data_IF_877066109092
#
_entry.id   IF_877066109092
#
_cell.length_a   1.000
_cell.length_b   1.000
_cell.length_c   1.000
_cell.angle_alpha   90.00
_cell.angle_beta   90.00
_cell.angle_gamma   90.00
#
_symmetry.space_group_name_H-M   'P 1'
#
loop_
_entity.id
_entity.type
_entity.pdbx_description
1 polymer ?
#
# COMPACT_ATOMS: atom_id res chain seq x y z
N UNK A 1 -7.64 19.08 -6.16
CA UNK A 1 -8.29 19.71 -6.60
C UNK A 1 -7.55 20.41 -8.18
N UNK A 2 -6.41 21.18 -7.62
CA UNK A 2 -5.65 22.14 -8.50
C UNK A 2 -4.74 21.28 -9.49
N UNK A 3 -4.56 19.68 -8.90
CA UNK A 3 -3.95 18.90 -9.54
C UNK A 3 -4.96 18.42 -11.11
N UNK A 4 -6.19 18.32 -10.86
CA UNK A 4 -7.19 17.78 -11.63
C UNK A 4 -7.64 18.50 -12.29
N UNK A 5 -7.73 19.96 -11.94
CA UNK A 5 -7.54 21.44 -12.71
C UNK A 5 -6.59 21.42 -13.90
N UNK A 6 -4.80 20.98 -13.64
CA UNK A 6 -4.36 21.14 -14.31
C UNK A 6 -4.13 19.94 -15.39
N UNK A 7 -4.45 18.98 -14.77
CA UNK A 7 -4.88 17.53 -15.38
C UNK A 7 -5.88 17.81 -17.12
N UNK A 8 -7.00 18.53 -16.78
CA UNK A 8 -7.97 18.81 -17.16
C UNK A 8 -7.24 19.64 -18.49
N UNK A 9 -6.70 20.91 -18.15
CA UNK A 9 -6.03 21.61 -18.97
C UNK A 9 -4.93 20.90 -19.47
N UNK A 10 -4.34 20.12 -19.42
CA UNK A 10 -3.25 19.66 -20.03
C UNK A 10 -3.37 18.26 -21.05
N UNK A 11 -4.31 17.58 -20.81
CA UNK A 11 -5.00 16.37 -21.20
C UNK A 11 -4.25 15.13 -20.66
N UNK A 12 -3.38 15.55 -19.68
CA UNK A 12 -2.84 13.89 -19.49
C UNK A 12 -3.93 13.97 -17.84
N UNK A 13 -3.80 12.45 -17.35
CA UNK A 13 -4.23 11.95 -16.25
C UNK A 13 -3.43 12.37 -15.09
N UNK A 14 -4.23 12.60 -14.69
CA UNK A 14 -4.24 12.86 -13.11
C UNK A 14 -3.70 11.79 -12.43
N UNK A 15 -2.87 11.44 -12.56
CA UNK A 15 -2.18 9.61 -11.77
C UNK A 15 -2.21 10.34 -10.38
N UNK A 16 -2.97 10.01 -9.55
CA UNK A 16 -3.51 10.11 -8.06
C UNK A 16 -1.83 9.73 -7.33
N UNK A 17 -0.82 9.25 -8.05
CA UNK A 17 -0.20 8.10 -7.25
C UNK A 17 1.23 9.31 -7.11
N UNK A 18 1.56 10.15 -6.58
CA UNK A 18 2.33 11.57 -6.30
C UNK A 18 1.79 12.52 -5.16
N UNK A 19 1.06 12.08 -3.99
CA UNK A 19 0.78 12.97 -2.99
C UNK A 19 2.27 13.66 -2.48
N UNK A 20 2.49 14.01 -3.40
CA UNK A 20 4.16 15.09 -2.99
C UNK A 20 3.42 16.80 -4.01
N UNK A 21 3.54 17.75 -3.14
CA UNK A 21 2.94 19.32 -3.71
C UNK A 21 4.32 19.70 -3.54
N UNK A 22 4.92 20.11 -4.75
CA UNK A 22 5.89 20.91 -5.11
C UNK A 22 5.76 22.69 -4.60
N UNK A 23 6.64 23.24 -3.90
CA UNK A 23 6.67 24.87 -4.06
C UNK A 23 6.29 25.41 -5.12
N UNK A 24 6.55 25.44 -6.19
CA UNK A 24 5.96 26.18 -7.31
C UNK A 24 4.81 26.28 -7.48
N UNK A 25 4.04 24.37 -7.32
CA UNK A 25 2.98 24.39 -7.15
C UNK A 25 2.24 24.86 -6.05
N UNK A 26 2.65 25.05 -5.44
CA UNK A 26 1.72 25.27 -3.97
C UNK A 26 1.97 26.80 -4.07
N UNK A 27 2.81 28.01 -5.05
CA UNK A 27 3.05 29.32 -5.35
C UNK A 27 1.31 29.62 -6.18
N UNK A 28 1.52 28.76 -7.16
CA UNK A 28 0.68 28.67 -8.27
C UNK A 28 -0.62 28.84 -8.00
N UNK A 29 -0.67 27.75 -6.62
CA UNK A 29 -2.48 27.61 -6.11
C UNK A 29 -3.10 28.50 -5.50
N UNK A 30 -2.11 29.26 -4.13
CA UNK A 30 -2.41 30.38 -3.52
C UNK A 30 -2.31 31.36 -4.65
N UNK A 31 -1.69 32.08 -5.61
CA UNK A 31 -1.93 32.73 -6.65
C UNK A 31 -4.02 32.80 -7.07
N UNK A 32 -3.77 31.34 -7.56
CA UNK A 32 -5.06 31.28 -8.23
C UNK A 32 -6.49 31.34 -7.32
N UNK A 33 -6.04 31.09 -6.06
CA UNK A 33 -7.55 31.31 -4.72
C UNK A 33 -7.00 33.02 -4.46
N UNK A 34 -6.26 33.06 -4.42
CA UNK A 34 -5.96 34.70 -4.22
C UNK A 34 -6.83 35.46 -5.00
N UNK A 35 -6.87 34.90 -6.33
CA UNK A 35 -7.60 35.69 -7.42
C UNK A 35 -9.34 36.05 -7.64
N UNK A 36 -9.83 34.57 -6.53
CA UNK A 36 -10.92 34.60 -6.74
C UNK A 36 -11.61 34.89 -5.23
N UNK A 37 -12.70 34.63 -5.78
CA UNK A 37 -13.71 35.48 -4.47
C UNK A 37 -13.66 34.18 -3.58
N UNK A 38 -14.86 34.30 -2.61
CA UNK A 38 -15.39 33.41 -1.44
C UNK A 38 -16.33 32.04 -2.31
N UNK A 39 -17.23 32.63 -3.04
CA UNK A 39 -18.38 31.93 -3.88
C UNK A 39 -17.15 30.98 -4.77
N UNK A 40 -16.09 31.58 -5.57
CA UNK A 40 -15.09 31.08 -6.65
C UNK A 40 -14.23 30.31 -6.38
N UNK A 41 -14.13 30.29 -4.87
CA UNK A 41 -13.03 29.02 -4.13
C UNK A 41 -14.18 27.64 -3.49
N UNK A 42 -15.30 28.76 -3.15
CA UNK A 42 -16.19 27.22 -2.83
C UNK A 42 -16.70 26.27 -4.22
N UNK A 43 -16.58 26.68 -5.25
CA UNK A 43 -16.87 26.06 -6.59
C UNK A 43 -15.86 25.01 -7.19
N UNK A 44 -14.08 25.72 -6.75
CA UNK A 44 -12.68 24.98 -6.43
C UNK A 44 -13.19 23.16 -5.88
N UNK A 45 -13.11 22.19 -7.32
CA UNK A 45 -13.20 20.72 -6.95
C UNK A 45 -12.18 20.48 -5.77
N UNK A 46 -12.55 19.49 -4.96
CA UNK A 46 -11.63 19.28 -3.73
C UNK A 46 -11.27 20.67 -2.68
N UNK A 47 -11.90 21.62 -2.70
CA UNK A 47 -12.01 22.40 -1.73
C UNK A 47 -13.24 21.84 -0.77
N UNK A 48 -13.16 21.95 0.43
CA UNK A 48 -14.28 21.89 1.31
C UNK A 48 -15.00 23.22 1.13
N UNK A 49 -16.13 23.10 0.70
CA UNK A 49 -16.72 25.01 0.99
C UNK A 49 -16.82 25.39 2.62
N UNK A 50 -16.76 24.34 3.28
CA UNK A 50 -17.07 25.42 4.84
C UNK A 50 -15.94 25.79 5.53
N UNK A 51 -14.58 25.13 4.30
CA UNK A 51 -13.28 25.89 4.60
C UNK A 51 -12.41 26.30 3.73
N UNK A 52 -13.32 27.42 2.97
CA UNK A 52 -13.05 27.94 1.30
C UNK A 52 -12.42 29.38 2.01
N UNK A 53 -13.03 30.33 3.10
CA UNK A 53 -12.55 31.16 3.75
C UNK A 53 -11.00 31.18 4.18
N UNK A 54 -10.57 30.34 5.20
CA UNK A 54 -9.56 30.27 5.63
C UNK A 54 -8.40 29.03 4.93
N UNK A 55 -8.58 28.31 4.13
CA UNK A 55 -7.53 28.02 3.10
C UNK A 55 -6.70 29.03 2.65
N UNK A 56 -6.89 30.12 2.33
CA UNK A 56 -5.98 30.63 1.50
C UNK A 56 -4.84 31.04 2.61
N UNK A 57 -5.09 31.09 4.25
CA UNK A 57 -4.23 31.37 5.25
C UNK A 57 -3.03 30.50 5.77
N UNK A 58 -4.10 29.17 5.50
CA UNK A 58 -3.58 27.36 5.56
C UNK A 58 -2.65 27.51 4.52
N UNK A 59 -2.54 27.55 3.13
CA UNK A 59 -1.71 27.72 1.89
C UNK A 59 -0.70 28.83 1.80
N UNK A 60 -1.18 30.21 2.79
CA UNK A 60 0.44 30.75 3.10
C UNK A 60 0.84 30.70 4.08
N UNK A 61 0.73 30.06 5.10
CA UNK A 61 1.40 29.51 6.03
C UNK A 61 2.26 28.30 5.44
N UNK A 62 1.65 27.24 5.08
CA UNK A 62 3.00 26.11 4.47
C UNK A 62 3.33 27.02 3.66
N UNK A 63 3.20 27.62 2.53
CA UNK A 63 4.25 28.21 1.38
C UNK A 63 5.43 28.97 2.28
N UNK A 64 5.25 29.83 2.48
CA UNK A 64 6.07 30.69 4.04
C UNK A 64 7.11 29.45 5.00
N UNK A 65 6.45 28.38 5.37
CA UNK A 65 7.52 27.53 5.72
C UNK A 65 8.31 26.95 5.09
N UNK A 66 7.87 26.60 3.58
CA UNK A 66 8.42 25.98 2.74
C UNK A 66 9.68 27.12 2.45
N UNK A 67 9.15 27.99 2.01
CA UNK A 67 10.71 29.75 1.69
C UNK A 67 11.52 29.52 2.77
N UNK A 68 11.33 30.19 3.86
CA UNK A 68 11.93 29.62 4.97
C UNK A 68 12.91 28.91 4.96
N UNK A 69 12.51 27.51 4.82
CA UNK A 69 13.15 26.29 5.28
C UNK A 69 13.75 25.61 4.12
N UNK A 70 13.65 26.48 3.00
CA UNK A 70 14.27 26.15 1.70
C UNK A 70 14.03 24.30 1.03
N UNK A 71 12.57 24.36 1.50
CA UNK A 71 11.35 22.83 0.75
C UNK A 71 11.42 22.71 -0.42
N UNK A 72 11.74 22.38 -1.35
CA UNK A 72 11.60 22.27 -2.78
C UNK A 72 10.12 21.48 -2.91
N UNK A 73 9.65 20.65 -1.97
CA UNK A 73 7.88 19.86 -2.11
C UNK A 73 8.28 19.35 -0.79
N UNK A 74 6.44 19.08 -0.70
CA UNK A 74 6.29 18.00 0.24
C UNK A 74 5.25 17.05 0.46
N UNK A 75 5.78 15.90 1.03
CA UNK A 75 4.31 14.87 1.05
C UNK A 75 3.04 15.13 1.43
N UNK A 76 2.00 14.43 0.85
CA UNK A 76 0.75 15.11 1.64
C UNK A 76 0.51 13.59 2.00
N UNK A 77 0.03 13.89 3.67
CA UNK A 77 -0.30 12.68 4.64
C UNK A 77 -1.68 12.74 4.71
N UNK A 78 -2.42 11.70 4.56
CA UNK A 78 -3.63 11.43 5.23
C UNK A 78 -4.10 11.42 6.59
N UNK A 79 -3.33 11.56 7.02
CA UNK A 79 -2.72 11.39 8.64
C UNK A 79 -3.12 13.55 9.10
N UNK A 80 -3.89 13.21 10.06
CA UNK A 80 -3.59 14.00 10.91
C UNK A 80 -3.19 14.28 12.62
N UNK A 81 -3.14 15.08 13.11
CA UNK A 81 -3.20 15.69 14.84
C UNK A 81 -3.67 14.61 15.67
N UNK A 82 -4.82 14.36 15.18
CA UNK A 82 -4.84 13.24 16.23
C UNK A 82 -4.78 11.98 15.99
N UNK A 83 -4.49 11.79 14.53
CA UNK A 83 -3.81 10.09 15.12
C UNK A 83 -2.25 10.32 15.41
N UNK A 84 -1.74 11.66 15.38
CA UNK A 84 -0.62 11.63 16.06
C UNK A 84 -0.32 12.08 17.51
N UNK A 85 -1.53 12.53 18.04
CA UNK A 85 -1.87 12.40 19.12
C UNK A 85 -1.81 11.12 20.54
N UNK A 86 -3.03 10.60 19.28
CA UNK A 86 -3.34 8.81 20.32
C UNK A 86 -2.43 8.29 20.13
N UNK A 87 -1.09 8.26 19.02
CA UNK A 87 0.16 7.23 19.26
C UNK A 87 0.95 7.55 20.03
N UNK A 88 1.07 8.57 20.30
CA UNK A 88 2.24 9.62 21.38
C UNK A 88 1.21 9.02 22.59
N UNK A 89 -0.08 9.55 22.86
CA UNK A 89 -0.44 8.71 24.16
C UNK A 89 0.21 7.43 24.33
N UNK A 90 -0.04 7.08 23.57
CA UNK A 90 -0.38 5.03 23.32
C UNK A 90 0.96 4.61 24.13
N UNK A 91 1.84 4.90 23.67
CA UNK A 91 3.64 5.12 24.03
C UNK A 91 3.94 5.94 24.99
N UNK A 92 3.26 6.55 25.73
CA UNK A 92 3.84 7.10 26.92
C UNK A 92 3.11 6.35 27.85
N UNK A 93 1.48 5.78 27.79
CA UNK A 93 1.07 5.53 28.89
C UNK A 93 1.04 3.82 28.66
N UNK A 94 1.79 3.34 27.59
CA UNK A 94 1.72 1.88 28.04
C UNK A 94 3.30 1.47 27.51
N UNK A 95 4.64 2.01 28.07
CA UNK A 95 5.59 1.86 27.71
C UNK A 95 6.20 0.49 28.13
N UNK A 96 5.46 -0.43 28.48
CA UNK A 96 6.21 -1.68 28.55
C UNK A 96 5.58 -2.71 27.33
N UNK A 97 4.78 -2.26 26.69
CA UNK A 97 4.18 -2.49 25.20
C UNK A 97 4.96 -2.29 24.34
N UNK A 98 6.03 -0.82 24.49
CA UNK A 98 6.81 -0.28 23.60
C UNK A 98 7.86 -1.36 23.19
N UNK A 99 8.09 -2.27 24.02
CA UNK A 99 9.19 -3.26 24.12
C UNK A 99 8.77 -4.60 23.05
N UNK A 100 7.42 -4.46 23.45
CA UNK A 100 6.72 -5.58 22.74
C UNK A 100 5.57 -4.43 21.11
N UNK A 101 6.18 -3.31 21.24
CA UNK A 101 5.20 -2.53 20.19
C UNK A 101 5.63 -3.58 18.68
N UNK A 102 4.66 -3.93 17.67
CA UNK A 102 5.14 -4.80 16.85
C UNK A 102 4.97 -3.12 16.30
N UNK A 103 5.87 -3.17 14.67
CA UNK A 103 5.72 -2.43 13.90
C UNK A 103 4.37 -1.77 13.64
N UNK A 104 3.84 -0.69 13.67
CA UNK A 104 2.97 0.24 13.11
C UNK A 104 2.13 -0.45 12.44
N UNK A 105 2.98 -0.39 11.07
CA UNK A 105 2.66 -1.76 9.85
C UNK A 105 1.92 -3.10 10.03
N UNK A 106 2.41 -3.85 10.69
CA UNK A 106 1.95 -4.80 11.57
C UNK A 106 1.02 -5.09 12.31
N UNK A 107 1.07 -3.79 13.16
CA UNK A 107 -0.18 -3.80 14.16
C UNK A 107 -1.57 -3.74 12.88
N UNK A 108 -1.20 -2.53 12.61
CA UNK A 108 -2.36 -2.57 11.74
C UNK A 108 -2.80 -3.61 10.48
N UNK A 109 -1.76 -4.43 9.83
CA UNK A 109 -2.40 -5.25 9.01
C UNK A 109 -3.21 -6.72 9.91
N UNK A 110 -2.44 -6.60 11.34
CA UNK A 110 -3.23 -7.68 12.07
C UNK A 110 -4.73 -7.19 12.32
N UNK A 111 -5.15 -6.09 12.65
CA UNK A 111 -5.96 -4.97 12.90
C UNK A 111 -7.17 -5.52 12.05
N UNK A 112 -6.86 -5.68 10.80
CA UNK A 112 -7.87 -5.17 9.57
C UNK A 112 -8.15 -7.19 9.33
N UNK A 113 -6.82 -7.76 9.30
CA UNK A 113 -7.05 -8.88 9.15
C UNK A 113 -7.84 -9.64 10.30
N UNK A 114 -8.22 -9.31 11.81
CA UNK A 114 -8.79 -9.71 13.12
C UNK A 114 -9.89 -9.49 12.38
N UNK A 115 -10.62 -8.35 12.19
CA UNK A 115 -11.32 -7.58 11.93
C UNK A 115 -12.38 -8.33 10.57
N UNK A 116 -11.43 -8.93 9.70
CA UNK A 116 -12.38 -9.88 8.57
C UNK A 116 -12.19 -11.28 9.62
N UNK A 117 -11.76 -11.62 10.14
CA UNK A 117 -11.86 -12.98 10.88
C UNK A 117 -11.11 -13.80 10.50
N UNK A 118 -9.67 -13.78 9.33
CA UNK A 118 -8.61 -14.22 8.90
C UNK A 118 -8.66 -15.31 9.67
N UNK A 119 -8.28 -16.75 8.84
CA UNK A 119 -7.87 -18.00 9.29
C UNK A 119 -6.24 -18.16 9.83
N UNK A 120 -5.93 -17.36 10.85
CA UNK A 120 -4.66 -16.64 11.26
C UNK A 120 -3.33 -17.94 11.18
N UNK A 121 -3.53 -19.41 11.44
CA UNK A 121 -2.85 -20.79 11.41
C UNK A 121 -2.43 -21.01 9.88
N UNK A 122 -3.73 -20.55 8.58
CA UNK A 122 -3.53 -20.94 7.06
C UNK A 122 -2.69 -19.45 6.64
N UNK A 123 -2.92 -18.41 7.41
CA UNK A 123 -2.47 -17.28 7.04
C UNK A 123 -1.28 -17.47 7.10
N UNK A 124 -0.78 -17.00 8.45
CA UNK A 124 0.62 -17.15 8.95
C UNK A 124 1.47 -18.18 8.25
N UNK A 125 1.04 -19.69 8.14
CA UNK A 125 1.56 -21.11 7.52
C UNK A 125 2.13 -20.32 6.03
N UNK A 126 1.07 -19.85 5.10
CA UNK A 126 1.08 -19.47 3.63
C UNK A 126 2.35 -18.44 3.95
N UNK A 127 1.77 -17.16 4.91
CA UNK A 127 2.93 -15.97 4.71
C UNK A 127 4.54 -17.05 5.16
N UNK A 128 4.69 -17.59 5.65
CA UNK A 128 6.01 -18.54 6.05
C UNK A 128 6.68 -19.27 4.89
N UNK A 129 5.65 -19.93 3.88
CA UNK A 129 6.16 -20.33 2.92
C UNK A 129 6.64 -19.64 1.53
N UNK A 130 5.82 -18.56 1.58
CA UNK A 130 5.92 -17.44 0.67
C UNK A 130 7.52 -16.44 0.74
N UNK A 131 7.26 -17.01 1.97
CA UNK A 131 9.02 -15.99 2.49
C UNK A 131 10.41 -17.09 2.07
N UNK A 132 9.90 -18.22 2.56
CA UNK A 132 10.90 -18.97 2.15
C UNK A 132 11.20 -19.32 0.90
N UNK A 133 9.94 -19.83 0.08
CA UNK A 133 10.00 -19.37 -1.46
C UNK A 133 11.11 -18.13 -2.03
N UNK A 134 10.39 -16.86 -1.76
CA UNK A 134 10.86 -15.44 -1.77
C UNK A 134 13.00 -15.57 -1.42
N UNK A 135 13.16 -16.21 -0.52
CA UNK A 135 14.28 -15.76 0.21
C UNK A 135 15.55 -16.71 -0.36
N UNK A 136 14.90 -18.34 -1.23
CA UNK A 136 15.88 -18.84 -1.85
C UNK A 136 16.04 -18.89 -2.92
N UNK A 137 14.81 -17.97 -3.78
CA UNK A 137 15.11 -17.74 -4.95
C UNK A 137 16.18 -16.51 -5.62
N UNK A 138 16.18 -15.58 -4.28
CA UNK A 138 16.73 -14.52 -4.41
C UNK A 138 18.30 -15.00 -3.60
N UNK A 139 18.06 -15.74 -2.92
CA UNK A 139 19.53 -16.52 -2.72
C UNK A 139 20.39 -17.28 -4.31
N UNK A 140 19.56 -17.74 -4.77
CA UNK A 140 19.96 -18.21 -5.92
C UNK A 140 19.69 -17.51 -7.44
N UNK A 141 20.15 -16.33 -7.38
CA UNK A 141 19.59 -15.02 -8.46
C UNK A 141 18.45 -15.59 -9.20
N UNK A 142 17.27 -15.45 -8.58
CA UNK A 142 16.11 -15.78 -9.96
C UNK A 142 15.16 -14.53 -10.05
N UNK A 143 15.81 -13.49 -8.60
CA UNK A 143 15.56 -11.57 -8.60
C UNK A 143 16.43 -11.09 -7.58
N UNK A 144 16.37 -9.78 -7.63
CA UNK A 144 17.05 -9.00 -6.84
C UNK A 144 16.02 -7.67 -6.25
N UNK A 145 14.98 -8.72 -5.73
CA UNK A 145 13.77 -7.26 -5.43
C UNK A 145 14.69 -7.02 -4.16
N UNK A 146 14.23 -5.30 -3.57
CA UNK A 146 14.65 -4.78 -2.35
C UNK A 146 14.09 -5.57 -1.01
N UNK A 147 14.79 -5.38 -0.06
CA UNK A 147 14.09 -5.82 1.58
C UNK A 147 12.74 -5.43 1.62
N UNK A 148 12.28 -4.16 1.07
CA UNK A 148 10.23 -4.21 1.49
C UNK A 148 9.87 -4.82 0.61
N UNK A 149 10.24 -4.91 -0.11
CA UNK A 149 9.12 -6.29 -1.02
C UNK A 149 8.85 -7.76 -0.38
N UNK A 150 9.63 -8.12 0.53
CA UNK A 150 9.50 -8.99 1.25
C UNK A 150 8.96 -9.00 2.42
N UNK A 151 8.98 -7.79 3.03
CA UNK A 151 8.01 -7.52 4.01
C UNK A 151 6.50 -7.00 3.64
N UNK A 152 6.36 -6.69 2.21
CA UNK A 152 5.38 -6.34 1.75
C UNK A 152 4.29 -7.66 1.32
N UNK A 153 5.11 -8.49 0.82
CA UNK A 153 4.60 -10.19 1.14
C UNK A 153 4.29 -10.78 1.79
N UNK A 154 4.60 -10.59 2.90
CA UNK A 154 4.54 -10.92 4.13
C UNK A 154 2.80 -10.79 4.60
N UNK A 155 2.63 -9.35 4.30
CA UNK A 155 1.89 -8.76 4.66
C UNK A 155 0.32 -8.88 3.62
N UNK A 156 0.78 -8.82 2.29
CA UNK A 156 0.04 -9.63 0.95
C UNK A 156 -0.85 -10.74 1.73
N UNK A 157 0.19 -11.86 2.17
CA UNK A 157 -0.19 -13.51 2.43
C UNK A 157 -0.56 -13.69 3.77
N UNK A 158 -0.84 -12.42 4.75
CA UNK A 158 -1.56 -12.13 5.83
C UNK A 158 -2.94 -12.07 5.22
N UNK A 159 -3.10 -10.81 4.67
CA UNK A 159 -4.33 -10.35 4.27
C UNK A 159 -4.81 -11.26 3.01
N UNK A 160 -4.22 -12.32 1.93
CA UNK A 160 -4.92 -12.84 0.87
C UNK A 160 -6.14 -13.24 0.90
N UNK A 161 -6.87 -14.01 2.14
CA UNK A 161 -8.46 -14.69 2.53
C UNK A 161 -8.84 -13.71 2.91
N UNK A 162 -8.82 -12.04 3.47
CA UNK A 162 -9.73 -11.47 4.03
C UNK A 162 -10.97 -10.92 3.17
N UNK A 163 -11.27 -11.24 2.13
CA UNK A 163 -12.31 -11.08 1.22
C UNK A 163 -13.29 -12.17 1.15
N UNK A 164 -12.83 -13.22 2.21
CA UNK A 164 -14.27 -13.90 2.31
C UNK A 164 -15.05 -14.04 3.26
N UNK A 165 -14.62 -13.00 4.25
CA UNK A 165 -15.53 -11.95 5.20
C UNK A 165 -17.01 -11.63 4.54
N UNK A 166 -16.67 -10.85 3.55
CA UNK A 166 -17.55 -10.75 2.54
C UNK A 166 -18.16 -11.57 1.55
N UNK A 167 -17.39 -12.78 1.00
CA UNK A 167 -18.08 -13.75 0.05
C UNK A 167 -16.83 -14.66 -0.11
N UNK A 168 -16.84 -15.80 -0.38
CA UNK A 168 -16.21 -16.76 -1.11
C UNK A 168 -15.85 -16.56 -2.06
N UNK A 169 -17.00 -16.24 -3.04
CA UNK A 169 -17.18 -16.47 -4.26
C UNK A 169 -16.25 -14.99 -4.92
N UNK A 170 -15.42 -15.19 -5.31
CA UNK A 170 -14.23 -14.01 -5.82
C UNK A 170 -13.88 -13.17 -4.73
N UNK A 171 -13.63 -14.25 -3.11
CA UNK A 171 -12.77 -13.67 -2.33
C UNK A 171 -12.03 -12.41 -2.90
N UNK A 172 -10.75 -12.96 -3.44
CA UNK A 172 -9.59 -12.32 -4.18
C UNK A 172 -9.72 -10.60 -4.60
N UNK A 173 -11.27 -10.89 -5.17
CA UNK A 173 -11.67 -9.00 -5.77
C UNK A 173 -12.14 -8.49 -4.42
N UNK A 174 -12.50 -9.17 -3.14
CA UNK A 174 -13.24 -8.58 -2.21
C UNK A 174 -11.79 -8.26 -1.13
N UNK A 175 -11.06 -9.07 -1.42
CA UNK A 175 -9.65 -9.10 -0.49
C UNK A 175 -8.86 -7.25 -0.78
N UNK A 176 -9.16 -7.64 -2.64
CA UNK A 176 -8.07 -6.37 -3.04
C UNK A 176 -9.28 -5.08 -2.80
N UNK A 177 -10.19 -5.06 -2.59
CA UNK A 177 -11.09 -3.72 -2.52
C UNK A 177 -10.84 -3.70 -0.59
N UNK A 178 -11.30 -4.35 0.28
CA UNK A 178 -10.74 -4.05 1.80
C UNK A 178 -9.67 -3.72 1.68
N UNK A 179 -8.28 -4.04 1.09
CA UNK A 179 -6.96 -3.51 1.42
C UNK A 179 -6.94 -1.85 0.79
N UNK A 180 -7.37 -1.94 -0.14
CA UNK A 180 -7.43 -0.53 -0.92
C UNK A 180 -8.35 0.59 0.08
N UNK A 181 -8.82 0.12 0.52
CA UNK A 181 -10.15 1.14 1.10
C UNK A 181 -10.14 1.14 2.29
N UNK A 182 -9.80 0.57 2.78
CA UNK A 182 -8.77 0.45 4.56
C UNK A 182 -7.55 1.75 5.11
N UNK A 183 -7.91 2.09 6.02
CA UNK A 183 -6.92 2.88 6.33
C UNK A 183 -5.34 2.12 7.51
N UNK A 184 -4.28 1.44 6.17
CA UNK A 184 -3.69 0.92 6.86
C UNK A 184 -2.20 1.81 7.39
N UNK A 185 -1.95 2.06 8.60
CA UNK A 185 -0.89 2.65 9.15
C UNK A 185 0.41 2.51 9.15
N UNK A 186 1.40 3.66 8.38
CA UNK A 186 2.47 3.03 7.94
C UNK A 186 2.89 2.76 6.67
N UNK A 187 1.75 2.41 5.88
CA UNK A 187 2.15 1.92 4.35
C UNK A 187 1.89 3.83 3.70
N UNK A 188 2.51 3.65 2.23
CA UNK A 188 2.14 4.37 1.27
C UNK A 188 1.33 3.74 0.29
N UNK A 189 0.44 4.69 -0.51
CA UNK A 189 -0.51 4.17 -1.74
C UNK A 189 0.15 3.76 -2.16
N UNK A 190 1.26 4.00 -2.71
CA UNK A 190 2.15 2.60 -3.62
C UNK A 190 2.49 1.01 -3.12
N UNK A 191 2.46 0.97 -1.85
CA UNK A 191 2.83 -0.36 -0.81
C UNK A 191 1.32 -1.03 -0.99
N UNK A 192 0.33 0.16 -0.34
CA UNK A 192 -0.93 -0.81 -0.14
C UNK A 192 -1.84 -1.07 -1.75
N UNK A 193 -1.20 -0.68 -2.58
CA UNK A 193 -1.54 -0.87 -3.82
C UNK A 193 -0.82 -1.94 -4.20
N UNK A 194 0.23 -2.05 -4.16
CA UNK A 194 0.90 -3.22 -4.43
C UNK A 194 0.30 -4.25 -3.55
N UNK A 195 0.35 -4.39 -2.51
CA UNK A 195 -0.52 -5.57 -1.55
C UNK A 195 -1.25 -5.97 -2.19
N UNK A 196 -2.50 -4.98 -2.34
CA UNK A 196 -3.61 -5.23 -2.61
C UNK A 196 -4.15 -5.95 -4.03
N UNK A 197 -2.91 -5.93 -4.75
CA UNK A 197 -2.63 -6.41 -6.07
C UNK A 197 -1.92 -8.09 -6.37
N UNK A 198 -1.22 -7.94 -5.26
CA UNK A 198 -0.77 -9.03 -4.82
C UNK A 198 -1.43 -10.43 -4.11
N UNK A 199 -2.37 -9.67 -3.27
CA UNK A 199 -3.37 -10.64 -2.96
C UNK A 199 -4.68 -10.93 -3.75
N UNK A 200 -4.52 -10.25 -4.63
CA UNK A 200 -5.92 -10.03 -5.64
C UNK A 200 -5.24 -10.65 -6.28
N UNK A 201 -3.72 -11.25 -6.96
CA UNK A 201 -3.27 -12.08 -8.47
C UNK A 201 -2.62 -13.67 -7.49
N UNK A 202 -2.90 -14.06 -6.03
CA UNK A 202 -3.04 -15.54 -5.62
C UNK A 202 -3.53 -16.28 -6.01
N UNK A 203 -4.78 -15.65 -6.60
CA UNK A 203 -5.75 -16.88 -7.41
C UNK A 203 -5.70 -16.78 -8.97
N UNK A 204 -5.40 -15.41 -9.30
CA UNK A 204 -5.24 -15.54 -10.72
C UNK A 204 -3.77 -14.79 -11.77
N UNK A 205 -3.63 -14.91 -12.54
CA UNK A 205 -2.37 -14.83 -13.54
C UNK A 205 -2.20 -13.59 -13.59
N UNK A 206 -0.64 -12.65 -12.13
CA UNK A 206 -0.74 -11.67 -13.19
C UNK A 206 0.01 -11.17 -14.85
N UNK A 207 -1.43 -10.72 -15.35
CA UNK A 207 -1.20 -10.56 -16.89
C UNK A 207 -1.50 -9.35 -17.43
N UNK A 208 -1.20 -9.04 -18.62
CA UNK A 208 -1.55 -7.63 -19.53
C UNK A 208 -2.91 -8.59 -20.29
N UNK A 209 -4.00 -9.47 -19.62
CA UNK A 209 -5.31 -9.75 -19.90
C UNK A 209 -6.13 -9.43 -19.11
N UNK A 210 -5.40 -9.36 -18.24
CA UNK A 210 -6.30 -8.12 -16.46
C UNK A 210 -6.39 -7.40 -16.61
N UNK A 211 -7.46 -6.58 -16.50
CA UNK A 211 -7.78 -5.35 -16.66
C UNK A 211 -6.85 -4.65 -15.42
N UNK A 212 -7.62 -5.30 -14.33
CA UNK A 212 -6.75 -4.54 -12.74
C UNK A 212 -4.73 -4.43 -13.12
N UNK A 213 -4.27 -5.47 -13.85
CA UNK A 213 -3.01 -5.52 -14.07
C UNK A 213 -2.78 -3.75 -15.10
N UNK A 214 -3.67 -3.68 -16.24
CA UNK A 214 -3.51 -2.80 -16.71
C UNK A 214 -3.53 -1.57 -16.33
N UNK A 215 -4.40 -1.46 -15.44
CA UNK A 215 -4.44 -0.35 -14.25
C UNK A 215 -3.65 0.10 -13.00
N UNK A 216 -2.52 -0.59 -12.88
CA UNK A 216 -1.77 -0.87 -11.99
C UNK A 216 -0.42 0.13 -12.95
N UNK A 217 -0.05 0.97 -11.94
CA UNK A 217 1.26 2.29 -11.99
C UNK A 217 2.27 0.89 -12.85
N UNK A 218 2.86 1.22 -13.77
CA UNK A 218 3.97 0.15 -14.59
C UNK A 218 5.35 -0.16 -13.41
N UNK A 219 5.69 0.91 -12.52
CA UNK A 219 6.91 0.85 -12.07
C UNK A 219 6.79 -0.40 -10.93
N UNK A 220 5.02 -0.89 -10.59
CA UNK A 220 4.93 -1.90 -9.19
C UNK A 220 4.60 -3.19 -10.18
N UNK A 221 4.13 -3.02 -11.83
CA UNK A 221 3.93 -4.36 -12.41
C UNK A 221 4.87 -5.51 -11.75
N UNK A 222 5.96 -5.43 -12.74
CA UNK A 222 6.97 -6.53 -12.37
C UNK A 222 6.96 -6.94 -11.04
N UNK A 223 6.94 -6.41 -10.04
CA UNK A 223 6.84 -6.48 -8.72
C UNK A 223 5.90 -7.36 -7.96
N UNK A 224 4.60 -6.34 -8.42
CA UNK A 224 3.28 -7.62 -8.47
C UNK A 224 3.60 -8.91 -9.08
N UNK A 225 3.81 -8.76 -10.33
CA UNK A 225 4.07 -10.19 -10.79
C UNK A 225 4.77 -11.81 -9.48
N UNK A 226 5.89 -10.27 -9.41
CA UNK A 226 6.77 -11.31 -8.82
C UNK A 226 6.26 -12.17 -7.60
N UNK A 227 6.19 -11.22 -6.83
CA UNK A 227 5.36 -11.58 -5.41
C UNK A 227 4.04 -12.27 -5.24
N UNK A 228 3.21 -12.21 -6.46
CA UNK A 228 1.91 -12.91 -6.49
C UNK A 228 2.02 -14.20 -6.92
N UNK A 229 3.37 -14.42 -8.00
CA UNK A 229 3.86 -15.98 -8.12
C UNK A 229 4.21 -16.46 -6.99
N UNK A 230 4.71 -16.05 -5.60
CA UNK A 230 5.17 -16.96 -4.69
C UNK A 230 4.13 -17.21 -3.81
N UNK A 231 3.16 -15.90 -3.65
CA UNK A 231 1.88 -15.94 -2.71
C UNK A 231 1.20 -17.42 -3.42
N UNK A 232 0.62 -17.38 -4.46
CA UNK A 232 0.47 -18.19 -5.50
C UNK A 232 0.93 -19.73 -4.83
N UNK A 233 2.08 -19.83 -5.05
CA UNK A 233 2.48 -21.21 -5.00
C UNK A 233 2.53 -21.98 -3.34
N UNK A 234 2.97 -20.73 -2.60
CA UNK A 234 2.85 -20.98 -1.22
C UNK A 234 1.56 -21.13 -0.66
N UNK A 235 -0.02 -20.30 -0.67
CA UNK A 235 -1.10 -21.09 -1.32
C UNK A 235 -1.87 -22.35 -1.41
N UNK A 236 -1.07 -22.97 -2.87
CA UNK A 236 -1.19 -24.01 -3.57
C UNK A 236 -0.12 -25.30 -2.55
N UNK A 237 0.36 -24.60 -2.35
CA UNK A 237 1.15 -25.74 -1.04
C UNK A 237 0.29 -26.39 0.38
N UNK A 238 -0.47 -25.02 0.72
CA UNK A 238 -1.52 -25.50 1.95
C UNK A 238 -3.09 -25.15 1.68
N UNK A 239 -3.27 -25.49 0.39
CA UNK A 239 -4.58 -25.69 0.08
C UNK A 239 -5.54 -26.35 0.59
N UNK A 240 -5.31 -27.31 1.42
CA UNK A 240 -5.48 -28.05 2.17
C UNK A 240 -6.21 -27.82 3.73
N UNK A 241 -5.33 -26.54 3.90
CA UNK A 241 -5.50 -25.77 5.20
C UNK A 241 -4.65 -26.63 6.54
N UNK A 242 -4.10 -27.99 6.06
CA UNK A 242 -3.47 -28.84 7.10
C UNK A 242 -2.11 -28.56 7.44
N UNK A 243 -1.33 -27.82 6.51
CA UNK A 243 0.06 -27.67 6.99
C UNK A 243 1.06 -28.70 6.44
N UNK A 244 0.85 -29.29 5.68
CA UNK A 244 1.15 -30.66 5.28
C UNK A 244 2.71 -30.12 4.74
N UNK A 245 2.88 -29.98 4.22
CA UNK A 245 4.32 -29.06 3.59
C UNK A 245 5.04 -28.43 4.66
N UNK A 246 5.78 -28.49 4.94
CA UNK A 246 6.65 -27.85 6.38
C UNK A 246 7.44 -26.71 5.83
N UNK A 247 7.85 -26.66 4.67
CA UNK A 247 8.90 -25.58 4.33
C UNK A 247 9.04 -25.81 2.73
N UNK A 248 8.90 -25.18 1.91
CA UNK A 248 9.57 -24.92 0.31
C UNK A 248 10.77 -23.99 -0.45
N UNK A 249 11.78 -24.65 -0.65
CA UNK A 249 12.85 -23.34 -0.81
C UNK A 249 12.82 -24.18 -2.42
N UNK A 250 13.66 -23.14 -3.31
CA UNK A 250 14.27 -23.17 -4.04
C UNK A 250 15.72 -23.47 -4.34
N UNK A 251 16.09 -24.56 -5.08
CA UNK A 251 17.73 -24.71 -5.03
C UNK A 251 17.98 -25.00 -6.82
N UNK A 252 19.17 -25.00 -6.88
CA UNK A 252 19.85 -24.97 -8.26
C UNK A 252 20.46 -26.46 -7.87
N UNK A 253 20.15 -27.26 -9.12
CA UNK A 253 21.00 -28.96 -9.30
C UNK A 253 21.96 -28.94 -9.54
N UNK A 254 23.42 -30.15 -9.27
CA UNK A 254 24.32 -29.71 -9.85
C UNK A 254 24.32 -29.55 -11.43
N UNK A 255 23.39 -30.06 -12.32
CA UNK A 255 23.54 -29.01 -13.29
C UNK A 255 22.85 -28.24 -13.89
N UNK A 256 22.39 -27.58 -13.06
CA UNK A 256 21.84 -25.84 -12.90
C UNK A 256 20.58 -25.77 -13.45
N UNK A 257 19.29 -26.95 -12.96
CA UNK A 257 18.22 -26.89 -13.16
C UNK A 257 17.77 -26.25 -11.76
N UNK A 258 16.59 -25.76 -12.46
CA UNK A 258 15.70 -25.62 -10.74
C UNK A 258 14.95 -26.39 -10.33
N UNK A 259 15.02 -26.66 -9.33
CA UNK A 259 14.16 -27.71 -8.13
C UNK A 259 13.35 -27.08 -6.86
N UNK A 260 12.07 -27.48 -7.01
CA UNK A 260 11.44 -27.10 -5.35
C UNK A 260 11.33 -27.95 -4.67
N UNK A 261 12.20 -27.71 -3.29
CA UNK A 261 12.09 -28.82 -2.93
C UNK A 261 10.99 -28.63 -1.00
N UNK A 262 10.41 -29.50 -0.99
CA UNK A 262 9.24 -29.48 0.27
C UNK A 262 9.43 -30.18 1.17
#
# INVERSE_FOLDING_TARGET
>A
ALAQEEAARTGRPCTVSKQVLSYDGLRRAVKALCARDLEGRRSVPGINPNRADVIIAGAAILQTIMEEQGFESVTISNRNLQNGILADYLMRTYPQKAGTIRPAREESVLQLARFCRFEETHSRHVAGLALELFDSAKAIGLHDAPPVSRELLYYAALLHDIGIFISFANHHAHTHYLIRNTELLGFTEREIELMAAVAFFHRKRASKKMPLFLELDESIREEVRLLSLFLTLAERLDESHRQIVKSARFERTPNGDLELRL
#
